data_IF_242083998502
#
_entry.id   IF_242083998502
#
_cell.length_a   1.000
_cell.length_b   1.000
_cell.length_c   1.000
_cell.angle_alpha   90.00
_cell.angle_beta   90.00
_cell.angle_gamma   90.00
#
_symmetry.space_group_name_H-M   'P 1'
#
loop_
_entity.id
_entity.type
_entity.pdbx_description
1 polymer ?
#
# COMPACT_ATOMS: atom_id res chain seq x y z
N UNK A 1 7.52 -21.79 -8.01
CA UNK A 1 6.50 -20.76 -8.71
C UNK A 1 5.06 -21.26 -8.56
N UNK A 2 4.47 -21.89 -9.26
CA UNK A 2 3.08 -22.07 -9.46
C UNK A 2 2.58 -22.36 -8.15
N UNK A 3 3.25 -22.73 -6.54
CA UNK A 3 2.41 -22.75 -5.43
C UNK A 3 2.36 -21.36 -4.71
N UNK A 4 3.50 -21.15 -4.65
CA UNK A 4 3.78 -19.76 -4.13
C UNK A 4 2.76 -18.88 -5.18
N UNK A 5 2.49 -18.68 -6.04
CA UNK A 5 1.22 -18.42 -7.23
C UNK A 5 0.07 -18.48 -6.82
N UNK A 6 -0.07 -19.77 -6.32
CA UNK A 6 -1.36 -20.26 -6.19
C UNK A 6 -1.83 -20.16 -4.64
N UNK A 7 -1.02 -19.70 -3.30
CA UNK A 7 -0.88 -20.02 -2.41
C UNK A 7 -1.51 -17.77 -2.11
N UNK A 8 -0.57 -16.98 -2.88
CA UNK A 8 -1.48 -16.00 -2.64
C UNK A 8 -2.17 -15.20 -3.63
N UNK A 9 -2.44 -16.13 -4.52
CA UNK A 9 -3.96 -15.64 -5.41
C UNK A 9 -4.85 -16.28 -4.47
N UNK A 10 -5.36 -17.32 -3.63
CA UNK A 10 -6.18 -17.84 -2.37
C UNK A 10 -5.74 -17.43 -1.08
N UNK A 11 -4.83 -16.82 -0.69
CA UNK A 11 -4.45 -16.71 0.41
C UNK A 11 -5.62 -16.30 1.52
N UNK A 12 -5.45 -16.97 2.81
CA UNK A 12 -6.66 -17.09 3.51
C UNK A 12 -6.49 -15.43 4.50
N UNK A 13 -8.56 -15.15 4.71
CA UNK A 13 -8.23 -13.51 5.26
C UNK A 13 -7.48 -13.51 6.82
N UNK A 14 -7.60 -14.90 7.42
CA UNK A 14 -6.21 -14.88 9.03
C UNK A 14 -4.91 -14.57 8.15
N UNK A 15 -4.18 -14.97 6.99
CA UNK A 15 -2.89 -15.09 7.28
C UNK A 15 -2.86 -13.38 6.41
N UNK A 16 -3.69 -12.91 5.58
CA UNK A 16 -3.05 -11.19 5.18
C UNK A 16 -4.01 -10.43 6.39
N UNK A 17 -4.67 -10.58 7.32
CA UNK A 17 -4.56 -10.19 8.77
C UNK A 17 -3.29 -10.32 9.32
N UNK A 18 -2.95 -11.39 9.59
CA UNK A 18 -1.23 -11.50 10.41
C UNK A 18 -0.53 -10.45 9.88
N UNK A 19 -0.46 -10.69 8.18
CA UNK A 19 0.57 -9.91 7.90
C UNK A 19 0.77 -8.26 7.84
N UNK A 20 -0.59 -8.04 7.63
CA UNK A 20 -0.83 -6.49 8.13
C UNK A 20 -0.74 -6.38 9.55
N UNK A 21 -1.32 -6.89 10.44
CA UNK A 21 -1.05 -6.82 11.80
C UNK A 21 0.24 -6.91 12.77
N UNK A 22 0.76 -8.12 12.09
CA UNK A 22 1.96 -8.12 12.32
C UNK A 22 3.05 -7.03 12.05
N UNK A 23 3.03 -6.63 10.78
CA UNK A 23 3.74 -5.15 10.00
C UNK A 23 3.76 -3.79 10.82
N UNK A 24 2.24 -3.86 11.35
CA UNK A 24 2.02 -3.00 11.87
C UNK A 24 2.42 -2.80 13.28
N UNK A 25 2.60 -3.98 14.00
CA UNK A 25 3.16 -3.90 15.69
C UNK A 25 4.49 -3.63 14.93
N UNK A 26 5.10 -4.45 14.00
CA UNK A 26 6.37 -4.52 14.30
C UNK A 26 7.09 -2.96 13.73
N UNK A 27 6.64 -2.21 13.18
CA UNK A 27 7.11 -0.88 12.65
C UNK A 27 6.59 -0.15 13.97
N UNK A 28 5.70 0.01 14.88
CA UNK A 28 4.72 0.28 16.14
C UNK A 28 5.99 0.23 16.95
N UNK A 29 6.28 -0.97 17.46
CA UNK A 29 7.87 -1.20 18.53
C UNK A 29 8.87 -0.66 17.81
N UNK A 30 9.44 -0.70 16.48
CA UNK A 30 10.09 0.30 16.05
C UNK A 30 10.41 1.73 16.33
N UNK A 31 9.15 2.27 15.95
CA UNK A 31 8.93 3.62 16.36
C UNK A 31 8.81 4.42 17.70
N UNK A 32 8.16 3.19 18.46
CA UNK A 32 8.50 3.32 19.82
C UNK A 32 10.02 3.40 20.00
N UNK A 33 10.50 2.34 19.91
CA UNK A 33 11.95 1.96 20.59
C UNK A 33 13.02 3.19 20.27
N UNK A 34 12.93 3.80 19.61
CA UNK A 34 13.76 5.12 19.02
C UNK A 34 13.06 6.37 19.95
N UNK A 35 12.80 7.11 20.87
CA UNK A 35 12.09 8.43 21.17
C UNK A 35 13.54 9.21 21.09
N UNK A 36 13.34 9.82 19.83
CA UNK A 36 14.21 10.61 19.53
C UNK A 36 14.20 12.20 19.67
N UNK A 37 12.60 12.77 20.11
CA UNK A 37 13.09 14.05 21.07
C UNK A 37 11.81 13.84 22.28
N UNK A 38 12.57 14.25 23.04
CA UNK A 38 11.86 14.71 23.98
C UNK A 38 11.45 15.95 23.93
N UNK A 39 10.35 16.54 23.48
CA UNK A 39 9.95 17.83 22.97
C UNK A 39 9.29 18.46 24.49
N UNK A 40 9.65 19.16 24.61
CA UNK A 40 8.90 19.94 25.65
C UNK A 40 8.18 21.13 25.17
N UNK A 41 6.97 21.22 24.15
CA UNK A 41 6.74 22.28 23.17
C UNK A 41 5.34 22.33 23.00
N UNK A 42 4.46 22.98 22.68
CA UNK A 42 3.16 23.29 22.81
C UNK A 42 2.22 22.18 21.63
N UNK A 43 1.74 20.78 22.30
CA UNK A 43 1.75 19.53 21.62
C UNK A 43 0.75 19.63 20.44
N UNK A 44 -0.55 20.32 20.72
CA UNK A 44 -1.87 20.19 20.38
C UNK A 44 -2.12 20.62 19.09
N UNK A 45 -0.95 21.81 18.70
CA UNK A 45 -1.72 22.92 17.68
C UNK A 45 -0.48 21.89 16.23
N UNK A 46 0.76 21.44 16.31
CA UNK A 46 1.56 21.20 15.46
C UNK A 46 1.18 19.61 15.54
N UNK A 47 0.31 18.90 16.57
CA UNK A 47 0.09 17.57 15.70
C UNK A 47 -1.41 17.37 14.95
N UNK A 48 -2.31 18.84 15.00
CA UNK A 48 -3.23 19.21 14.18
C UNK A 48 -2.69 19.27 12.79
N UNK A 49 -1.38 19.73 12.65
CA UNK A 49 -0.90 19.99 11.14
C UNK A 49 -0.46 18.84 10.80
N UNK A 50 0.29 18.09 11.45
CA UNK A 50 0.73 16.43 10.88
C UNK A 50 -0.32 15.81 10.61
N UNK A 51 -1.05 15.40 11.49
CA UNK A 51 -2.51 14.92 11.32
C UNK A 51 -3.28 15.02 9.71
N UNK A 52 -3.22 16.61 9.20
CA UNK A 52 -4.28 16.90 8.36
C UNK A 52 -2.98 16.90 6.84
N UNK A 53 -1.78 17.19 7.32
CA UNK A 53 -0.81 16.69 5.94
C UNK A 53 -0.74 15.32 6.28
N UNK A 54 -0.71 14.45 6.66
CA UNK A 54 -0.82 13.02 6.80
C UNK A 54 -2.13 12.49 6.34
N UNK A 55 -3.44 12.68 6.53
CA UNK A 55 -4.86 12.66 6.07
C UNK A 55 -4.78 13.25 4.63
N UNK A 56 -4.43 14.37 4.34
CA UNK A 56 -4.55 14.57 2.97
C UNK A 56 -3.46 14.05 1.79
N UNK A 57 -2.18 13.83 2.68
CA UNK A 57 -1.37 12.58 1.65
C UNK A 57 -2.10 11.16 1.32
N UNK A 58 -2.84 10.71 2.35
CA UNK A 58 -3.58 9.61 2.50
C UNK A 58 -4.72 9.56 1.25
N UNK A 59 -5.39 10.50 1.19
CA UNK A 59 -6.51 10.86 0.47
C UNK A 59 -5.91 11.19 -0.67
N UNK A 60 -5.15 11.41 -0.85
CA UNK A 60 -4.61 12.12 -2.32
C UNK A 60 -3.91 10.29 -3.13
N UNK A 61 -3.27 10.00 -2.11
CA UNK A 61 -2.89 8.54 -2.35
C UNK A 61 -4.00 7.67 -3.14
N UNK A 62 -5.36 7.77 -1.86
CA UNK A 62 -6.35 6.41 -2.52
C UNK A 62 -6.88 7.19 -3.88
N UNK A 63 -7.03 8.60 -3.73
CA UNK A 63 -7.80 8.81 -5.12
C UNK A 63 -6.90 8.19 -6.33
N UNK A 64 -5.62 8.48 -5.94
CA UNK A 64 -4.80 8.14 -7.13
C UNK A 64 -4.53 6.45 -7.52
N UNK A 65 -4.45 6.12 -6.70
CA UNK A 65 -4.84 4.43 -6.65
C UNK A 65 -6.22 3.93 -7.14
N UNK A 66 -7.48 4.72 -6.63
CA UNK A 66 -8.62 4.57 -7.73
C UNK A 66 -8.34 4.76 -9.08
N UNK A 67 -7.99 5.86 -9.73
CA UNK A 67 -7.64 6.59 -10.78
C UNK A 67 -6.84 5.41 -11.69
N UNK A 68 -5.92 4.81 -10.76
CA UNK A 68 -4.72 3.81 -11.40
C UNK A 68 -5.26 2.50 -11.72
N UNK A 69 -6.23 1.72 -10.49
CA UNK A 69 -7.12 0.58 -11.10
C UNK A 69 -8.12 0.98 -12.24
N UNK A 70 -8.60 1.71 -12.27
CA UNK A 70 -9.92 2.25 -13.46
C UNK A 70 -8.82 2.50 -14.63
N UNK A 71 -7.96 3.12 -14.59
CA UNK A 71 -7.24 2.86 -15.95
C UNK A 71 -6.83 2.25 -16.65
N UNK A 72 -6.29 0.90 -15.60
CA UNK A 72 -5.40 -0.37 -15.76
C UNK A 72 -6.40 -1.12 -16.34
N UNK A 73 -8.00 -1.16 -15.53
CA UNK A 73 -8.83 -1.73 -16.30
C UNK A 73 -9.42 -1.18 -17.71
N UNK A 74 -9.46 -0.12 -17.97
CA UNK A 74 -9.72 0.14 -19.01
C UNK A 74 -8.58 0.28 -20.06
N UNK A 75 -7.57 -0.29 -20.03
CA UNK A 75 -6.35 -0.40 -20.81
C UNK A 75 -6.59 -1.84 -21.36
N UNK A 76 -7.12 -2.92 -20.26
CA UNK A 76 -6.92 -4.26 -20.66
C UNK A 76 -8.08 -4.33 -21.78
N UNK A 77 -9.63 -3.74 -21.53
CA UNK A 77 -10.89 -3.87 -22.04
C UNK A 77 -10.63 -3.33 -23.50
N UNK A 78 -10.19 -2.56 -23.60
CA UNK A 78 -9.56 -1.70 -24.96
C UNK A 78 -8.29 -2.20 -25.37
N UNK A 79 -7.89 -3.19 -25.04
CA UNK A 79 -6.33 -3.49 -25.20
C UNK A 79 -5.98 -2.58 -26.22
N UNK A 80 -5.74 -1.20 -25.16
CA UNK A 80 -4.49 -0.30 -25.22
C UNK A 80 -3.25 -0.32 -24.56
N UNK A 81 -2.26 -0.09 -25.33
CA UNK A 81 -0.73 -0.16 -23.83
C UNK A 81 0.01 -1.27 -24.97
N UNK A 82 1.10 -0.88 -24.82
CA UNK A 82 2.29 -1.99 -25.55
C UNK A 82 2.29 -3.49 -25.40
N UNK A 83 1.89 -3.45 -23.38
CA UNK A 83 1.33 -4.55 -22.85
C UNK A 83 0.90 -5.86 -23.80
N UNK A 84 -0.26 -5.30 -24.04
CA UNK A 84 -1.48 -5.45 -24.60
C UNK A 84 -1.38 -6.03 -26.09
N UNK A 85 -0.18 -5.67 -26.80
CA UNK A 85 0.51 -5.77 -28.23
C UNK A 85 1.17 -6.96 -28.05
N UNK A 86 1.80 -6.95 -26.89
CA UNK A 86 2.86 -8.46 -26.50
C UNK A 86 2.25 -9.62 -27.07
N UNK A 87 3.08 -10.77 -27.19
CA UNK A 87 3.02 -11.85 -26.99
C UNK A 87 2.67 -11.99 -25.93
N UNK A 88 1.97 -13.61 -25.91
CA UNK A 88 1.99 -14.09 -24.53
C UNK A 88 3.49 -14.19 -23.72
N UNK A 89 4.05 -13.62 -22.43
CA UNK A 89 5.50 -13.40 -21.94
C UNK A 89 5.29 -14.33 -20.78
N UNK A 90 6.30 -15.50 -20.54
CA UNK A 90 5.91 -17.02 -19.28
C UNK A 90 6.21 -15.12 -18.23
N UNK A 91 5.32 -15.89 -17.24
CA UNK A 91 5.43 -15.37 -15.94
C UNK A 91 6.18 -14.66 -15.56
N UNK A 92 7.45 -15.62 -15.53
CA UNK A 92 8.85 -15.32 -14.99
C UNK A 92 9.91 -14.17 -15.60
N UNK A 93 9.45 -13.82 -17.06
CA UNK A 93 10.05 -12.71 -16.93
C UNK A 93 9.47 -11.10 -16.67
#
# INVERSE_FOLDING_TARGET
>A
MNDIVAYFSTIPSTHRSLILVGGITIFWLIENAFPLFHMRYRKWHHAGINFFLTFTTIVVNFVLAFILIKTANWTTENHFGILQRLPEIPLWL
#
